data_IF_980439842442
#
_entry.id   IF_980439842442
#
_cell.length_a   1.000
_cell.length_b   1.000
_cell.length_c   1.000
_cell.angle_alpha   90.00
_cell.angle_beta   90.00
_cell.angle_gamma   90.00
#
_symmetry.space_group_name_H-M   'P 1'
#
loop_
_entity.id
_entity.type
_entity.pdbx_description
1 polymer ?
#
# COMPACT_ATOMS: atom_id res chain seq x y z
N UNK A 1 3.42 7.72 -5.35
CA UNK A 1 2.15 9.00 -5.92
C UNK A 1 2.18 9.24 -8.07
N UNK A 2 1.36 9.18 -8.29
CA UNK A 2 1.10 9.42 -10.04
C UNK A 2 0.58 10.59 -10.22
N UNK A 3 1.47 11.63 -11.41
CA UNK A 3 0.64 12.84 -11.30
C UNK A 3 -0.04 12.67 -12.69
N UNK A 4 -0.04 11.80 -13.51
CA UNK A 4 0.01 11.83 -15.10
C UNK A 4 0.95 11.19 -16.02
N UNK A 5 2.00 11.96 -15.73
CA UNK A 5 2.82 11.99 -16.36
C UNK A 5 3.99 10.81 -15.98
N UNK A 6 4.29 10.89 -14.96
CA UNK A 6 5.08 10.35 -14.02
C UNK A 6 4.64 9.31 -12.54
N UNK A 7 5.78 8.37 -12.22
CA UNK A 7 5.33 7.63 -10.93
C UNK A 7 6.03 8.03 -9.85
N UNK A 8 5.78 8.44 -8.89
CA UNK A 8 7.22 8.81 -7.34
C UNK A 8 6.82 7.63 -6.37
N UNK A 9 7.65 7.64 -5.82
CA UNK A 9 7.95 6.59 -5.44
C UNK A 9 8.55 6.89 -3.69
N UNK A 10 8.27 7.75 -2.64
CA UNK A 10 8.93 7.87 -1.75
C UNK A 10 8.83 6.56 -0.57
N UNK A 11 10.30 6.54 -0.25
CA UNK A 11 10.12 5.77 0.85
C UNK A 11 10.12 6.10 2.17
N UNK A 12 9.31 5.41 2.94
CA UNK A 12 9.02 5.72 4.16
C UNK A 12 9.96 4.60 5.25
N UNK A 13 11.07 5.36 5.95
CA UNK A 13 11.87 4.08 6.75
C UNK A 13 10.92 3.96 8.18
N UNK A 14 11.85 2.78 8.45
CA UNK A 14 11.66 1.77 9.85
C UNK A 14 10.24 1.93 10.15
N UNK A 15 9.33 1.30 9.35
CA UNK A 15 8.10 2.17 9.66
C UNK A 15 7.49 0.77 10.88
N UNK A 16 8.21 -0.10 11.25
CA UNK A 16 7.62 -1.09 12.28
C UNK A 16 7.54 -0.66 13.79
N UNK A 17 8.58 0.39 13.79
CA UNK A 17 8.95 1.14 15.00
C UNK A 17 7.77 2.15 15.71
N UNK A 18 7.57 2.66 14.30
CA UNK A 18 6.55 4.22 14.12
C UNK A 18 5.37 4.26 14.30
N UNK A 19 4.90 4.76 15.27
CA UNK A 19 3.00 5.24 15.40
C UNK A 19 2.67 5.68 13.88
N UNK A 20 1.41 4.95 13.82
CA UNK A 20 0.59 5.38 12.29
C UNK A 20 0.49 6.86 12.29
N UNK A 21 0.60 8.29 13.34
CA UNK A 21 0.51 9.29 13.58
C UNK A 21 1.74 9.79 12.36
N UNK A 22 2.77 9.67 13.08
CA UNK A 22 4.41 9.51 12.84
C UNK A 22 4.36 8.82 10.95
N UNK A 23 4.03 8.33 11.05
CA UNK A 23 4.11 7.73 9.21
C UNK A 23 3.18 8.55 8.77
N UNK A 24 2.18 9.11 8.98
CA UNK A 24 1.09 9.97 8.13
C UNK A 24 1.88 11.23 7.80
N UNK A 25 2.49 11.57 8.89
CA UNK A 25 3.09 13.26 8.67
C UNK A 25 4.26 12.82 7.89
N UNK A 26 5.25 11.67 7.96
CA UNK A 26 6.19 11.93 6.39
C UNK A 26 5.70 10.93 5.50
N UNK A 27 4.51 10.66 5.05
CA UNK A 27 4.08 10.30 3.95
C UNK A 27 3.58 11.60 3.26
N UNK A 28 3.06 13.00 3.63
CA UNK A 28 2.84 13.98 3.93
C UNK A 28 3.90 14.76 3.40
N UNK A 29 4.57 14.79 4.09
CA UNK A 29 5.83 15.73 3.79
C UNK A 29 6.65 15.26 2.29
N UNK A 30 6.53 14.00 2.53
CA UNK A 30 7.36 13.28 1.48
C UNK A 30 6.52 13.89 -0.14
N UNK A 31 5.28 13.82 0.04
CA UNK A 31 4.15 14.33 -0.86
C UNK A 31 4.18 15.60 -1.07
N UNK A 32 3.94 16.65 -0.30
CA UNK A 32 4.56 17.79 -0.09
C UNK A 32 5.68 18.16 -0.86
N UNK A 33 6.68 17.60 -0.38
CA UNK A 33 7.93 17.75 -1.54
C UNK A 33 8.02 17.72 -3.09
N UNK A 34 6.82 16.37 -3.14
CA UNK A 34 6.91 16.53 -5.12
C UNK A 34 5.99 17.60 -5.60
N UNK A 35 4.87 18.43 -4.82
CA UNK A 35 3.99 18.93 -5.27
C UNK A 35 5.06 20.34 -5.29
N UNK A 36 5.39 20.77 -4.31
CA UNK A 36 6.44 22.08 -4.43
C UNK A 36 8.06 22.10 -5.25
N UNK A 37 8.44 21.15 -5.08
CA UNK A 37 9.67 21.34 -6.40
C UNK A 37 9.40 20.55 -7.42
N UNK A 38 9.11 21.08 -8.15
CA UNK A 38 8.27 21.50 -10.14
C UNK A 38 9.14 21.68 -10.69
N UNK A 39 9.20 21.29 -12.31
CA UNK A 39 10.13 22.19 -13.63
C UNK A 39 8.86 23.61 -14.10
N UNK A 40 9.37 23.50 -14.88
CA UNK A 40 8.41 24.95 -15.66
C UNK A 40 7.34 23.97 -16.53
N UNK A 41 7.39 22.65 -16.88
CA UNK A 41 6.52 21.92 -17.16
C UNK A 41 5.29 20.99 -16.02
N UNK A 42 5.84 21.76 -14.72
CA UNK A 42 4.72 21.20 -13.92
C UNK A 42 5.11 19.85 -13.36
N UNK A 43 6.13 19.20 -13.66
CA UNK A 43 6.55 17.90 -13.34
C UNK A 43 7.11 17.93 -11.80
N UNK A 44 7.22 16.91 -10.98
CA UNK A 44 8.04 16.93 -9.76
C UNK A 44 9.59 16.91 -10.15
N UNK A 45 10.18 17.66 -9.78
CA UNK A 45 11.73 17.87 -9.75
C UNK A 45 12.16 16.73 -8.58
N UNK A 46 12.29 15.66 -8.57
CA UNK A 46 13.00 14.53 -7.61
C UNK A 46 14.54 14.38 -7.81
N UNK A 47 14.82 15.56 -6.89
CA UNK A 47 16.05 15.77 -6.35
C UNK A 47 16.79 14.57 -5.85
N UNK A 48 17.15 13.75 -6.78
CA UNK A 48 17.88 12.50 -5.60
C UNK A 48 18.71 12.85 -4.65
N UNK A 49 18.70 13.56 -4.17
CA UNK A 49 19.26 14.33 -2.87
C UNK A 49 18.41 14.16 -1.81
N UNK A 50 16.97 13.94 -2.13
CA UNK A 50 15.94 14.20 -0.71
C UNK A 50 15.67 12.94 -0.45
N UNK A 51 15.81 12.69 1.23
CA UNK A 51 16.48 11.46 1.98
C UNK A 51 15.10 10.83 1.76
N UNK A 52 13.86 10.66 1.79
CA UNK A 52 13.11 9.87 1.29
C UNK A 52 13.22 9.14 -0.49
N UNK A 53 13.75 9.82 -0.98
CA UNK A 53 13.67 9.60 -3.00
C UNK A 53 14.95 9.01 -3.21
N UNK A 54 16.10 8.92 -2.28
CA UNK A 54 17.32 8.69 -2.16
C UNK A 54 17.35 7.13 -1.81
N UNK A 55 16.36 6.70 -0.96
CA UNK A 55 16.72 5.64 -0.23
C UNK A 55 15.91 4.41 -1.30
N UNK A 56 16.70 2.98 -0.97
CA UNK A 56 15.94 1.91 -1.31
C UNK A 56 14.85 1.60 -0.36
N UNK A 57 13.75 1.63 -0.57
CA UNK A 57 12.66 0.80 0.11
C UNK A 57 12.42 -0.82 -0.52
N UNK A 58 11.93 -1.66 0.63
CA UNK A 58 11.92 -2.80 0.93
C UNK A 58 10.62 -3.60 0.51
N UNK A 59 9.36 -2.99 0.25
CA UNK A 59 8.24 -3.60 0.18
C UNK A 59 7.48 -1.93 -0.69
N UNK A 60 6.83 -2.16 -1.34
CA UNK A 60 6.22 -0.89 -2.13
C UNK A 60 4.86 -1.44 -2.05
N UNK A 61 3.84 -0.50 -1.35
CA UNK A 61 2.53 -0.29 -1.66
C UNK A 61 1.82 0.57 -2.40
N UNK A 62 0.66 0.37 -3.16
CA UNK A 62 -0.11 1.22 -3.81
C UNK A 62 -1.30 1.04 -3.54
N UNK A 63 -1.92 2.12 -3.85
CA UNK A 63 -3.30 2.53 -3.47
C UNK A 63 -4.37 2.25 -5.21
N UNK A 64 -4.89 1.83 -5.69
CA UNK A 64 -5.49 2.91 -6.96
C UNK A 64 -6.96 2.34 -6.43
N UNK A 65 -7.68 2.06 -5.27
CA UNK A 65 -8.99 1.67 -4.76
C UNK A 65 -9.79 3.45 -4.61
N UNK A 66 -8.67 4.90 -5.19
CA UNK A 66 -9.65 5.92 -5.44
C UNK A 66 -9.65 5.90 -6.57
N UNK A 67 -9.91 5.22 -7.66
CA UNK A 67 -9.97 5.11 -9.56
C UNK A 67 -11.05 4.53 -9.02
N UNK A 68 -11.65 3.70 -7.95
CA UNK A 68 -12.98 2.57 -8.16
C UNK A 68 -12.41 1.27 -8.72
N UNK A 69 -10.79 1.23 -8.64
CA UNK A 69 -10.13 0.03 -9.20
C UNK A 69 -10.47 -1.26 -8.37
N UNK A 70 -10.82 -2.08 -8.82
CA UNK A 70 -11.56 -3.63 -7.85
C UNK A 70 -10.23 -4.29 -7.14
N UNK A 71 -8.86 -4.95 -8.39
CA UNK A 71 -7.78 -5.08 -8.17
C UNK A 71 -6.98 -4.64 -9.22
N UNK A 72 -5.35 -4.86 -8.85
CA UNK A 72 -4.91 -4.54 -10.18
C UNK A 72 -3.36 -5.62 -9.40
N UNK A 73 -2.83 -6.06 -10.53
CA UNK A 73 -1.35 -6.84 -10.03
C UNK A 73 -0.50 -5.92 -10.28
N UNK A 74 0.71 -5.58 -9.24
CA UNK A 74 1.38 -4.67 -8.76
C UNK A 74 2.83 -5.51 -9.49
N UNK A 75 3.55 -4.62 -10.12
CA UNK A 75 4.98 -5.02 -10.65
C UNK A 75 5.73 -4.93 -9.41
N UNK A 76 6.55 -5.90 -9.29
CA UNK A 76 7.65 -5.74 -8.49
C UNK A 76 8.93 -4.97 -8.84
N UNK A 77 9.31 -3.93 -8.33
CA UNK A 77 10.58 -3.05 -8.82
C UNK A 77 12.10 -3.16 -8.44
N UNK A 78 12.90 -3.69 -8.93
CA UNK A 78 13.85 -4.11 -8.33
C UNK A 78 14.73 -2.92 -7.28
N UNK A 79 15.51 -3.48 -6.26
CA UNK A 79 15.94 -4.60 -5.94
C UNK A 79 15.17 -5.27 -5.02
N UNK A 80 13.43 -5.06 -5.12
CA UNK A 80 12.84 -5.41 -4.02
C UNK A 80 12.16 -6.84 -4.44
N UNK A 81 11.79 -7.83 -3.46
CA UNK A 81 11.05 -9.04 -3.78
C UNK A 81 9.12 -8.68 -3.45
N UNK A 82 9.10 -7.84 -3.53
CA UNK A 82 7.24 -7.50 -3.21
C UNK A 82 6.49 -6.39 -3.04
N UNK A 83 5.36 -6.75 -3.69
CA UNK A 83 4.53 -5.43 -4.26
C UNK A 83 3.14 -5.56 -4.00
N UNK A 84 2.68 -4.81 -2.88
CA UNK A 84 1.22 -4.98 -2.34
C UNK A 84 0.40 -3.92 -3.35
N UNK A 85 -0.75 -4.23 -3.89
CA UNK A 85 -1.96 -3.59 -4.59
C UNK A 85 -3.01 -3.50 -3.63
N UNK A 86 -3.65 -2.28 -3.35
CA UNK A 86 -5.24 -1.94 -2.36
C UNK A 86 -6.00 -1.55 -3.60
N UNK A 87 -6.98 -2.46 -3.47
CA UNK A 87 -8.63 -1.37 -4.50
C UNK A 87 -9.60 -1.18 -3.66
N UNK A 88 -10.36 -1.13 -4.72
CA UNK A 88 -11.31 0.00 -4.01
C UNK A 88 -11.89 -0.64 -2.68
N UNK A 89 -12.60 0.25 -2.04
CA UNK A 89 -13.04 -0.48 -0.69
C UNK A 89 -15.05 -0.34 -0.65
N UNK A 90 -15.59 -1.44 -0.99
CA UNK A 90 -16.53 -1.61 -1.44
C UNK A 90 -17.27 -2.12 -0.83
N UNK A 91 -18.81 -2.11 -0.59
CA UNK A 91 -20.03 -2.99 -0.18
C UNK A 91 -20.24 -4.38 -0.64
N UNK A 92 -20.06 -5.49 0.16
CA UNK A 92 -20.57 -6.51 -0.92
C UNK A 92 -21.41 -7.18 0.55
N UNK A 93 -21.98 -7.89 -0.32
CA UNK A 93 -23.13 -9.09 -0.17
C UNK A 93 -22.55 -10.38 0.84
N UNK A 94 -22.56 -10.50 1.77
CA UNK A 94 -21.55 -12.06 2.10
C UNK A 94 -22.92 -12.83 3.12
N UNK A 95 -22.49 -13.84 3.33
CA UNK A 95 -23.72 -14.89 4.31
C UNK A 95 -23.27 -14.42 5.02
N UNK A 96 -24.78 -14.18 5.83
CA UNK A 96 -24.68 -13.88 7.46
C UNK A 96 -24.27 -15.02 8.40
N UNK A 97 -23.68 -14.79 9.46
CA UNK A 97 -23.66 -15.98 10.26
C UNK A 97 -24.60 -16.35 11.46
N UNK A 98 -25.67 -15.26 11.60
CA UNK A 98 -26.88 -15.51 12.08
C UNK A 98 -27.72 -16.40 11.33
N UNK A 99 -28.50 -17.02 12.19
CA UNK A 99 -29.61 -18.14 11.52
C UNK A 99 -30.53 -17.12 10.84
N UNK A 100 -31.08 -16.36 11.57
CA UNK A 100 -32.38 -15.51 11.11
C UNK A 100 -31.83 -14.81 9.85
N UNK A 101 -30.63 -14.09 9.10
CA UNK A 101 -30.41 -13.50 8.75
C UNK A 101 -29.29 -14.59 7.30
N UNK A 102 -30.36 -14.40 5.71
CA UNK A 102 -29.79 -15.40 5.04
C UNK A 102 -28.36 -14.17 4.77
N UNK A 103 -28.05 -13.14 4.61
CA UNK A 103 -27.26 -12.59 4.16
C UNK A 103 -26.70 -11.13 4.61
N UNK A 104 -25.55 -10.52 4.89
CA UNK A 104 -25.47 -9.19 5.45
C UNK A 104 -24.31 -8.75 4.33
N UNK A 105 -24.04 -7.16 4.57
CA UNK A 105 -23.67 -6.01 3.65
C UNK A 105 -22.77 -5.77 4.45
N UNK A 106 -21.29 -5.98 4.10
CA UNK A 106 -19.89 -6.06 4.94
C UNK A 106 -19.14 -5.09 3.84
N UNK A 107 -18.31 -4.52 4.59
CA UNK A 107 -17.04 -3.52 4.17
C UNK A 107 -15.74 -4.35 3.73
N UNK A 108 -15.50 -4.50 1.86
CA UNK A 108 -14.70 -5.51 1.79
C UNK A 108 -13.22 -4.40 1.00
N UNK A 109 -12.18 -4.94 1.27
CA UNK A 109 -11.19 -4.35 0.33
C UNK A 109 -10.67 -5.73 -0.37
N UNK A 110 -10.18 -5.75 -1.49
CA UNK A 110 -8.97 -6.25 -2.22
C UNK A 110 -7.76 -6.20 -2.32
N UNK A 111 -6.84 -6.99 -1.54
CA UNK A 111 -5.69 -6.98 -1.39
C UNK A 111 -4.41 -7.85 -2.24
N UNK A 112 -4.45 -7.51 -3.60
CA UNK A 112 -3.56 -8.04 -3.93
C UNK A 112 -2.08 -8.37 -4.20
N UNK A 113 -0.85 -8.89 -4.34
CA UNK A 113 0.55 -9.00 -3.68
C UNK A 113 1.34 -9.40 -5.14
N UNK A 114 2.26 -9.02 -5.23
CA UNK A 114 3.04 -9.19 -6.20
C UNK A 114 4.24 -10.43 -5.58
N UNK A 115 5.44 -10.76 -5.90
CA UNK A 115 6.31 -11.74 -5.01
C UNK A 115 7.12 -12.45 -6.29
N UNK A 116 8.33 -11.90 -6.25
CA UNK A 116 9.77 -12.28 -7.00
C UNK A 116 10.11 -14.03 -6.16
N UNK A 117 9.50 -14.87 -6.74
CA UNK A 117 9.21 -16.40 -6.46
C UNK A 117 10.67 -16.93 -6.66
N UNK A 118 12.02 -16.44 -6.59
CA UNK A 118 13.23 -16.82 -6.56
C UNK A 118 13.50 -16.62 -5.10
N UNK A 119 12.97 -15.82 -4.23
CA UNK A 119 13.51 -15.06 -3.08
C UNK A 119 12.11 -15.40 -2.16
N UNK A 120 11.06 -15.55 -2.19
CA UNK A 120 9.46 -15.78 -1.72
C UNK A 120 8.69 -16.72 -1.94
N UNK A 121 8.49 -17.83 -1.24
CA UNK A 121 7.83 -19.04 -1.49
C UNK A 121 6.26 -18.70 -1.11
N UNK A 122 5.70 -19.50 -2.34
CA UNK A 122 4.20 -18.91 -2.63
C UNK A 122 3.53 -18.93 -0.52
N UNK A 123 3.77 -20.23 0.05
CA UNK A 123 3.46 -20.50 1.34
C UNK A 123 3.65 -19.37 2.20
N UNK A 124 4.90 -18.78 1.78
CA UNK A 124 5.40 -17.47 2.90
C UNK A 124 4.52 -16.13 2.48
N UNK A 125 4.62 -15.97 0.99
CA UNK A 125 3.27 -15.28 0.72
C UNK A 125 1.89 -15.54 1.31
N UNK A 126 1.83 -17.05 1.03
CA UNK A 126 0.14 -16.74 1.84
C UNK A 126 0.21 -16.65 3.40
N UNK A 127 1.38 -16.84 4.09
CA UNK A 127 1.29 -16.15 5.77
C UNK A 127 1.61 -15.11 5.65
N UNK A 128 2.17 -14.03 5.21
CA UNK A 128 2.23 -12.99 4.87
C UNK A 128 0.93 -12.08 4.59
N UNK A 129 0.11 -12.17 3.81
CA UNK A 129 -1.32 -11.84 2.77
C UNK A 129 -2.15 -12.47 4.16
N UNK A 130 -1.83 -13.76 5.51
CA UNK A 130 -2.93 -13.89 6.00
C UNK A 130 -2.72 -13.30 7.61
N UNK A 131 -1.21 -12.98 7.67
CA UNK A 131 -1.07 -11.71 8.97
C UNK A 131 -1.55 -10.83 8.46
N UNK A 132 -0.99 -9.90 7.08
CA UNK A 132 -1.77 -8.89 6.76
C UNK A 132 -3.14 -8.78 6.67
N UNK A 133 -4.09 -9.63 6.14
CA UNK A 133 -5.49 -9.64 6.89
C UNK A 133 -6.13 -9.60 8.23
N UNK A 134 -5.23 -10.13 8.96
CA UNK A 134 -5.57 -9.96 10.77
C UNK A 134 -5.29 -8.94 11.15
N UNK A 135 -4.15 -8.05 10.69
CA UNK A 135 -4.00 -6.96 11.52
C UNK A 135 -4.92 -5.66 10.98
N UNK A 136 -5.41 -5.64 9.73
CA UNK A 136 -6.64 -4.95 8.90
C UNK A 136 -7.56 -5.20 9.38
N UNK A 137 -8.54 -6.57 9.57
CA UNK A 137 -9.60 -6.75 10.31
C UNK A 137 -9.68 -6.52 11.92
N UNK A 138 -8.53 -6.88 12.77
CA UNK A 138 -8.56 -6.55 13.96
C UNK A 138 -7.49 -5.58 14.43
N UNK A 139 -7.48 -4.34 14.26
CA UNK A 139 -6.72 -3.07 14.41
C UNK A 139 -6.04 -3.28 15.37
N UNK A 140 -6.83 -3.50 16.95
CA UNK A 140 -5.93 -3.90 17.91
C UNK A 140 -4.61 -4.42 18.47
N UNK A 141 -4.28 -5.08 17.34
CA UNK A 141 -3.33 -6.03 17.13
C UNK A 141 -1.90 -5.61 16.95
N UNK A 142 -2.32 -4.15 16.16
CA UNK A 142 -1.11 -2.96 16.01
C UNK A 142 -0.51 -2.63 17.10
N UNK A 143 -1.32 -2.61 18.40
CA UNK A 143 -0.83 -2.03 19.59
C UNK A 143 0.73 -3.02 20.45
N UNK A 144 0.23 -3.80 19.93
CA UNK A 144 1.13 -4.89 20.34
C UNK A 144 2.92 -5.25 19.66
#
# INVERSE_FOLDING_TARGET
VGNGDALYTPVIADVGSRGVKALSEDLKAAVKTLEEEVDDEGNPIVKELSPNFSKMGTLTVMNLGMYGIKSCAPIVTEPQAAALALGVIENRIVPSEKEDELYKESIMMTATMSLDHRVVDGAVGAQWLAAFKSHVENPTTLLL
#
